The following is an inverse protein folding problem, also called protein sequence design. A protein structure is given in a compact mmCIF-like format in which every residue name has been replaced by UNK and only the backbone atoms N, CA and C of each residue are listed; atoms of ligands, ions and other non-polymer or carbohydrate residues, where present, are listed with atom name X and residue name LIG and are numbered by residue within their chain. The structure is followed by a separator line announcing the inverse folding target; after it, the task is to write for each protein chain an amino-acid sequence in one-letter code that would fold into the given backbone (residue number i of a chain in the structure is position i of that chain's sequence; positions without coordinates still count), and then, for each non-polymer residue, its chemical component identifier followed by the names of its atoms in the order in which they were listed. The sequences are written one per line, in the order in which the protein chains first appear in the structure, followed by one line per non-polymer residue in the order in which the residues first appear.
data_IF_452750243471
#
_entry.id   IF_452750243471
#
_cell.length_a   1.000
_cell.length_b   1.000
_cell.length_c   1.000
_cell.angle_alpha   90.00
_cell.angle_beta   90.00
_cell.angle_gamma   90.00
#
_symmetry.space_group_name_H-M   'P 1'
#
loop_
_entity.id
_entity.type
_entity.pdbx_description
1 polymer ?
#
# COMPACT_ATOMS: atom_id res chain seq x y z
N UNK A 1 -10.72 -28.00 -21.57
CA UNK A 1 -9.76 -27.15 -20.12
C UNK A 1 -8.42 -28.02 -19.85
N UNK A 2 -7.40 -27.58 -20.58
CA UNK A 2 -6.15 -28.31 -20.65
C UNK A 2 -4.78 -27.42 -20.41
N UNK A 3 -4.21 -27.67 -19.24
CA UNK A 3 -2.93 -27.31 -18.50
C UNK A 3 -2.09 -26.77 -18.80
N UNK A 4 -1.96 -26.07 -20.38
CA UNK A 4 -1.33 -24.96 -20.53
C UNK A 4 -0.64 -24.10 -20.34
N UNK A 5 -2.38 -23.38 -19.41
CA UNK A 5 -1.98 -22.13 -18.67
C UNK A 5 -0.93 -21.59 -17.88
N UNK A 6 -0.89 -23.22 -17.02
CA UNK A 6 0.01 -23.32 -15.58
C UNK A 6 1.21 -23.07 -16.06
N UNK A 7 2.04 -23.71 -17.19
CA UNK A 7 3.49 -23.70 -17.70
C UNK A 7 4.04 -22.44 -18.35
N UNK A 8 2.67 -21.94 -19.16
CA UNK A 8 3.58 -20.42 -19.29
C UNK A 8 3.93 -18.92 -18.17
N UNK A 9 3.52 -19.40 -16.97
CA UNK A 9 3.58 -18.79 -15.78
C UNK A 9 5.03 -19.05 -15.42
N UNK A 10 5.85 -20.09 -15.39
CA UNK A 10 6.92 -20.42 -14.70
C UNK A 10 8.09 -20.12 -15.73
N UNK A 11 7.99 -20.53 -17.08
CA UNK A 11 8.66 -20.14 -18.80
C UNK A 11 9.51 -18.64 -18.96
N UNK A 12 8.48 -17.71 -18.10
CA UNK A 12 9.21 -16.20 -18.42
C UNK A 12 10.01 -15.68 -16.84
N UNK A 13 10.02 -16.30 -15.78
CA UNK A 13 10.48 -15.60 -14.73
C UNK A 13 12.38 -16.01 -14.73
N UNK A 14 12.51 -16.92 -15.62
CA UNK A 14 14.26 -17.39 -15.42
C UNK A 14 14.85 -16.24 -16.45
N UNK A 15 14.37 -15.45 -17.21
CA UNK A 15 15.22 -14.16 -18.17
C UNK A 15 14.84 -13.00 -17.36
N UNK A 16 14.61 -12.89 -16.66
CA UNK A 16 14.41 -11.53 -15.82
C UNK A 16 15.63 -11.77 -14.47
N UNK A 17 16.27 -13.07 -14.50
CA UNK A 17 17.14 -13.14 -13.06
C UNK A 17 18.28 -12.65 -13.34
N UNK A 18 18.71 -11.96 -14.25
CA UNK A 18 20.03 -11.53 -14.61
C UNK A 18 20.16 -10.12 -14.21
N UNK A 19 19.41 -9.04 -14.21
CA UNK A 19 19.92 -8.05 -14.30
C UNK A 19 19.72 -7.58 -12.74
N UNK A 20 18.97 -8.05 -11.78
CA UNK A 20 18.58 -8.03 -10.79
C UNK A 20 18.92 -8.06 -9.47
N UNK A 21 20.81 -8.33 -9.15
CA UNK A 21 21.22 -8.81 -7.91
C UNK A 21 21.20 -8.32 -6.39
N UNK A 22 19.93 -7.12 -6.53
CA UNK A 22 19.44 -6.36 -5.20
C UNK A 22 18.00 -6.85 -4.75
N UNK A 23 17.32 -7.41 -5.59
CA UNK A 23 16.06 -7.61 -5.49
C UNK A 23 15.27 -8.79 -5.31
N UNK A 24 15.54 -9.96 -4.67
CA UNK A 24 15.58 -10.85 -3.66
C UNK A 24 14.44 -11.03 -3.13
N UNK A 25 13.81 -10.13 -2.45
CA UNK A 25 12.85 -9.72 -1.82
C UNK A 25 11.35 -9.24 -2.47
N UNK A 26 11.66 -8.25 -3.09
CA UNK A 26 10.41 -7.81 -3.90
C UNK A 26 10.05 -8.39 -4.82
N UNK A 27 10.61 -9.85 -5.47
CA UNK A 27 9.97 -11.49 -5.96
C UNK A 27 9.17 -12.00 -5.42
N UNK A 28 9.94 -12.57 -4.17
CA UNK A 28 8.96 -13.00 -3.21
C UNK A 28 8.10 -12.30 -2.73
N UNK A 29 7.83 -10.86 -2.83
CA UNK A 29 6.70 -10.61 -2.50
C UNK A 29 5.82 -10.57 -3.57
N UNK A 30 5.73 -10.54 -4.65
CA UNK A 30 5.25 -10.63 -5.80
C UNK A 30 4.29 -11.88 -5.85
N UNK A 31 5.05 -12.95 -5.85
CA UNK A 31 5.13 -14.69 -5.74
C UNK A 31 4.41 -14.97 -4.50
N UNK A 32 4.49 -14.62 -3.29
CA UNK A 32 3.59 -15.05 -2.14
C UNK A 32 2.30 -14.12 -1.98
N UNK A 33 1.87 -13.57 -3.11
CA UNK A 33 0.34 -12.52 -2.81
C UNK A 33 -0.53 -13.14 -3.86
N UNK A 34 -0.19 -14.43 -4.49
CA UNK A 34 -0.90 -14.77 -6.20
C UNK A 34 -2.18 -14.99 -5.85
N UNK A 35 -2.72 -14.87 -4.75
CA UNK A 35 -4.22 -15.23 -4.52
C UNK A 35 -5.01 -13.53 -4.41
N UNK A 36 -4.43 -12.75 -4.83
CA UNK A 36 -4.66 -11.11 -4.82
C UNK A 36 -5.06 -10.69 -5.94
N UNK A 37 -6.51 -10.30 -5.85
CA UNK A 37 -7.40 -9.42 -7.13
C UNK A 37 -6.52 -8.70 -7.82
N UNK A 38 -6.27 -9.07 -9.15
CA UNK A 38 -5.58 -8.02 -10.09
C UNK A 38 -5.81 -6.71 -10.14
N UNK A 39 -6.72 -6.39 -9.09
CA UNK A 39 -7.19 -4.81 -8.90
C UNK A 39 -6.00 -4.13 -8.11
N UNK A 40 -5.13 -4.80 -7.11
CA UNK A 40 -4.08 -4.51 -5.99
C UNK A 40 -3.06 -4.16 -7.15
N UNK A 41 -2.15 -4.87 -7.95
CA UNK A 41 -1.32 -4.85 -8.98
C UNK A 41 -0.81 -3.58 -9.14
N UNK A 42 -1.55 -2.94 -10.43
CA UNK A 42 -1.92 -1.72 -10.39
C UNK A 42 -1.18 -0.84 -9.71
N UNK A 43 -1.54 -0.76 -8.43
CA UNK A 43 -1.55 0.28 -7.39
C UNK A 43 -0.61 -0.11 -6.85
N UNK A 44 0.45 -1.55 -6.80
CA UNK A 44 1.68 -1.43 -6.06
C UNK A 44 2.60 -1.23 -7.10
N UNK A 45 2.55 -1.44 -8.46
CA UNK A 45 3.52 -0.27 -9.17
C UNK A 45 3.25 0.78 -8.89
N UNK A 46 2.07 1.21 -8.99
CA UNK A 46 2.14 2.96 -8.91
C UNK A 46 2.55 3.87 -7.69
N UNK A 47 2.53 2.73 -6.38
CA UNK A 47 3.30 3.28 -5.17
C UNK A 47 4.92 2.68 -5.24
N UNK A 48 5.30 1.79 -5.80
CA UNK A 48 6.61 1.61 -6.32
C UNK A 48 7.92 2.88 -7.36
N UNK A 49 6.73 2.77 -8.48
CA UNK A 49 6.68 4.03 -8.85
C UNK A 49 7.00 5.57 -9.12
N UNK A 50 6.36 6.22 -7.54
CA UNK A 50 5.89 7.11 -7.24
C UNK A 50 4.84 7.68 -8.30
N UNK A 51 3.90 6.88 -8.43
CA UNK A 51 2.91 7.45 -9.36
C UNK A 51 3.01 7.72 -10.89
N UNK A 52 4.56 7.40 -11.32
CA UNK A 52 4.94 7.04 -13.00
C UNK A 52 3.58 5.66 -13.80
N UNK A 53 2.93 6.85 -14.22
CA UNK A 53 1.66 5.79 -14.96
C UNK A 53 2.71 5.43 -16.05
N UNK A 54 3.50 5.86 -16.83
CA UNK A 54 4.14 5.83 -17.94
C UNK A 54 5.39 4.33 -17.66
N UNK A 55 5.60 4.42 -16.54
CA UNK A 55 6.43 2.86 -15.88
C UNK A 55 5.60 1.98 -15.40
N UNK A 56 4.24 2.24 -14.72
CA UNK A 56 3.74 1.16 -14.28
C UNK A 56 3.20 0.50 -15.47
N UNK A 57 2.75 1.19 -16.58
CA UNK A 57 1.87 0.66 -17.98
C UNK A 57 2.64 0.37 -18.57
N UNK A 58 4.11 0.26 -18.84
CA UNK A 58 4.74 -0.47 -19.43
C UNK A 58 4.93 -2.07 -18.89
N UNK A 59 5.32 -1.96 -17.55
CA UNK A 59 5.48 -3.09 -16.42
C UNK A 59 3.79 -4.13 -16.46
N UNK A 60 2.87 -3.50 -16.27
CA UNK A 60 1.53 -4.26 -16.71
C UNK A 60 1.58 -4.81 -18.28
N UNK A 61 1.64 -4.11 -19.15
CA UNK A 61 1.83 -4.41 -20.23
C UNK A 61 2.75 -5.28 -20.96
N UNK A 62 3.79 -5.77 -20.18
CA UNK A 62 4.46 -7.19 -20.32
C UNK A 62 4.22 -7.76 -19.29
N UNK A 63 3.33 -7.94 -18.35
CA UNK A 63 3.05 -8.83 -17.70
C UNK A 63 1.49 -9.33 -17.90
N UNK A 64 1.16 -8.57 -18.93
CA UNK A 64 -0.64 -9.47 -19.58
C UNK A 64 -0.46 -9.57 -20.87
N UNK A 65 0.49 -9.31 -21.79
CA UNK A 65 0.81 -9.38 -23.06
C UNK A 65 -0.67 -8.82 -23.77
N UNK A 66 -1.07 -7.59 -23.22
CA UNK A 66 -1.96 -6.93 -23.88
C UNK A 66 -1.82 -5.62 -25.10
N UNK A 67 -2.30 -5.84 -26.28
CA UNK A 67 -2.09 -5.09 -26.94
C UNK A 67 -2.56 -3.56 -26.87
N UNK A 68 -3.35 -3.43 -26.32
CA UNK A 68 -4.59 -2.12 -25.94
C UNK A 68 -4.32 -1.30 -24.97
N UNK A 69 -3.36 0.19 -25.07
CA UNK A 69 -3.48 0.93 -24.05
C UNK A 69 -4.37 1.54 -23.28
N UNK A 70 -5.83 1.96 -24.27
CA UNK A 70 -6.80 2.75 -23.70
C UNK A 70 -7.36 2.14 -22.51
N UNK A 71 -7.79 0.46 -22.48
CA UNK A 71 -8.64 0.45 -20.65
C UNK A 71 -6.97 0.58 -19.77
N UNK A 72 -6.08 0.36 -19.76
CA UNK A 72 -4.74 0.48 -19.09
C UNK A 72 -4.72 2.08 -18.52
N UNK A 73 -5.12 2.75 -19.60
CA UNK A 73 -4.97 4.20 -18.83
C UNK A 73 -6.35 4.58 -18.00
N UNK A 74 -7.43 4.54 -18.39
CA UNK A 74 -8.57 3.99 -17.12
C UNK A 74 -8.77 3.96 -16.34
N UNK A 75 -7.31 2.70 -16.22
CA UNK A 75 -7.64 1.52 -14.96
C UNK A 75 -6.82 2.49 -14.28
N UNK A 76 -5.40 2.56 -14.60
CA UNK A 76 -4.17 3.57 -14.04
C UNK A 76 -4.86 5.01 -13.38
N UNK A 77 -5.89 5.36 -14.20
CA UNK A 77 -6.17 6.84 -13.95
C UNK A 77 -7.49 6.85 -12.54
N UNK A 78 -8.37 5.59 -12.67
CA UNK A 78 -9.09 5.27 -11.43
C UNK A 78 -8.20 5.19 -10.22
N UNK A 79 -7.13 4.04 -10.69
CA UNK A 79 -6.19 3.55 -9.31
C UNK A 79 -5.79 5.54 -8.58
N UNK A 80 -5.32 6.10 -9.13
CA UNK A 80 -5.09 7.33 -8.98
C UNK A 80 -5.88 8.30 -8.15
N UNK A 81 -7.36 8.54 -8.58
CA UNK A 81 -8.07 9.20 -8.40
C UNK A 81 -9.10 8.63 -7.06
N UNK A 82 -8.70 7.06 -7.02
CA UNK A 82 -9.82 6.32 -5.39
C UNK A 82 -8.70 5.89 -5.16
N UNK A 83 -7.28 5.50 -4.72
CA UNK A 83 -6.48 4.44 -3.94
C UNK A 83 -7.33 3.33 -3.62
N UNK A 84 -6.76 2.36 -3.25
CA UNK A 84 -7.68 1.67 -1.96
C UNK A 84 -6.83 1.72 -1.09
N UNK A 85 -6.36 1.17 0.17
CA UNK A 85 -5.87 0.93 1.32
C UNK A 85 -4.77 0.23 1.36
N UNK A 86 -3.03 0.50 1.32
CA UNK A 86 -2.12 -0.46 1.20
C UNK A 86 -1.67 -0.90 2.28
N UNK A 87 -2.34 -0.97 3.07
CA UNK A 87 -2.75 -2.33 4.09
C UNK A 87 -3.82 -3.09 4.88
N UNK A 88 -4.40 -3.72 3.69
CA UNK A 88 -5.66 -3.94 3.90
C UNK A 88 -5.78 -4.98 5.34
N UNK A 89 -4.69 -5.26 5.53
CA UNK A 89 -5.01 -6.19 7.17
C UNK A 89 -5.46 -4.83 8.51
N UNK A 90 -5.30 -4.04 8.04
CA UNK A 90 -5.29 -2.50 8.75
C UNK A 90 -6.73 -1.73 8.34
N UNK A 91 -7.30 -2.25 7.57
CA UNK A 91 -8.56 -1.53 6.45
C UNK A 91 -9.53 -1.04 7.95
N UNK A 92 -9.50 -2.35 8.64
CA UNK A 92 -10.72 -2.18 9.64
C UNK A 92 -10.01 -1.47 11.28
N UNK A 93 -11.13 -0.72 11.61
CA UNK A 93 -10.36 0.14 13.23
C UNK A 93 -10.29 -0.46 14.53
N UNK A 94 -10.40 -2.00 14.06
CA UNK A 94 -10.16 -3.07 15.36
C UNK A 94 -8.89 -3.67 15.05
N UNK A 95 -8.81 -3.42 13.68
CA UNK A 95 -7.60 -4.39 13.66
C UNK A 95 -6.03 -3.60 13.80
N UNK A 96 -6.70 -2.39 13.36
CA UNK A 96 -5.82 -1.08 13.83
C UNK A 96 -5.59 -0.75 15.09
N UNK A 97 -6.95 -0.78 16.14
CA UNK A 97 -7.00 -0.69 17.68
C UNK A 97 -5.51 -1.95 18.16
N UNK A 98 -5.90 -3.43 17.64
CA UNK A 98 -5.13 -4.34 18.28
C UNK A 98 -3.76 -4.53 17.72
N UNK A 99 -3.14 -3.80 16.65
CA UNK A 99 -1.62 -3.38 16.45
C UNK A 99 -0.89 -2.66 18.15
N UNK A 100 -1.88 -1.99 18.65
CA UNK A 100 -1.07 -1.64 19.89
C UNK A 100 -1.14 -2.54 21.20
N UNK A 101 -1.58 -3.38 21.17
CA UNK A 101 -0.88 -4.22 22.02
C UNK A 101 0.06 -3.49 23.17
N UNK A 102 1.12 -3.73 22.32
CA UNK A 102 2.59 -3.14 23.31
C UNK A 102 2.88 -1.92 23.03
N UNK A 103 1.46 -1.21 22.87
CA UNK A 103 2.03 0.27 23.14
C UNK A 103 1.63 0.61 24.23
N UNK A 104 3.12 1.52 25.15
CA UNK A 104 3.36 2.18 25.91
C UNK A 104 2.13 2.12 26.64
N UNK A 105 1.83 2.00 28.28
CA UNK A 105 0.90 2.37 29.05
C UNK A 105 0.68 4.02 28.94
N UNK A 106 1.59 4.34 29.30
CA UNK A 106 2.12 6.17 29.02
C UNK A 106 1.95 6.39 27.68
N UNK A 107 2.13 5.83 26.43
CA UNK A 107 1.92 6.27 25.53
C UNK A 107 0.91 7.54 24.70
N UNK A 108 1.20 7.98 24.43
CA UNK A 108 1.02 9.58 24.19
C UNK A 108 0.81 9.67 22.59
N UNK A 109 0.23 9.95 21.55
CA UNK A 109 -1.15 10.10 22.27
C UNK A 109 -2.32 9.13 22.35
N UNK A 110 -3.61 8.58 22.98
CA UNK A 110 -4.26 7.89 22.73
C UNK A 110 -4.02 7.06 21.74
N UNK A 111 -3.32 5.59 21.93
CA UNK A 111 -3.64 4.50 20.64
C UNK A 111 -5.54 4.67 20.02
N UNK A 112 -6.35 4.84 20.99
CA UNK A 112 -7.64 4.78 20.18
C UNK A 112 -7.79 5.78 18.96
N UNK A 113 -7.04 7.60 19.68
CA UNK A 113 -6.79 8.54 18.85
C UNK A 113 -5.83 7.93 17.43
N UNK A 114 -5.49 7.66 17.76
CA UNK A 114 -3.88 6.74 16.85
C UNK A 114 -4.80 6.16 15.81
N UNK A 115 -5.23 4.92 16.28
CA UNK A 115 -5.70 4.24 15.04
C UNK A 115 -7.18 5.05 14.55
N UNK A 116 -8.26 5.87 14.83
CA UNK A 116 -9.21 6.64 14.19
C UNK A 116 -8.23 8.01 13.40
N UNK A 117 -7.21 8.10 13.68
CA UNK A 117 -6.66 9.12 12.69
C UNK A 117 -6.09 7.76 11.31
N UNK A 118 -6.30 6.58 11.34
CA UNK A 118 -6.23 5.57 10.36
C UNK A 118 -4.31 5.04 10.61
N UNK A 119 -3.73 5.29 11.53
CA UNK A 119 -2.42 4.63 11.94
C UNK A 119 -2.83 3.29 12.83
N UNK A 120 -1.62 2.37 12.80
CA UNK A 120 -1.36 0.92 13.56
C UNK A 120 -0.02 1.05 13.57
N UNK A 121 0.42 0.55 14.90
CA UNK A 121 1.34 0.76 15.17
C UNK A 121 2.51 -0.51 14.44
N UNK A 122 3.61 -0.37 14.49
CA UNK A 122 4.41 -0.25 13.51
C UNK A 122 5.72 -1.10 14.29
N UNK A 123 6.17 0.03 15.46
CA UNK A 123 7.19 -0.53 16.22
C UNK A 123 8.34 -0.38 15.16
N UNK A 124 9.85 -0.39 16.33
CA UNK A 124 9.84 -0.29 17.81
C UNK A 124 9.52 1.02 18.08
N UNK A 125 9.40 1.28 19.11
CA UNK A 125 9.56 2.93 19.88
C UNK A 125 7.93 3.10 19.76
N UNK A 126 7.60 4.24 19.33
CA UNK A 126 6.59 4.91 18.70
C UNK A 126 5.69 5.22 17.89
N UNK A 127 6.61 4.28 16.95
CA UNK A 127 6.69 4.27 15.07
C UNK A 127 4.94 3.61 14.71
N UNK A 128 4.32 4.40 14.15
CA UNK A 128 3.29 4.32 13.53
C UNK A 128 2.91 4.52 11.78
N UNK A 129 1.99 3.61 11.06
CA UNK A 129 2.32 3.79 9.52
C UNK A 129 0.58 4.26 9.45
N UNK A 130 0.08 4.84 8.58
CA UNK A 130 -1.23 4.39 7.92
C UNK A 130 -1.41 3.74 7.43
N UNK A 131 -2.84 2.81 7.14
CA UNK A 131 -3.30 1.48 6.41
C UNK A 131 -3.44 2.33 5.03
N UNK A 132 -3.29 3.51 4.96
CA UNK A 132 -4.23 3.82 3.51
C UNK A 132 -3.07 4.50 2.58
N UNK A 133 -1.91 5.09 3.17
CA UNK A 133 -0.93 5.86 2.33
C UNK A 133 0.23 5.43 2.58
N UNK A 134 0.83 4.50 3.72
CA UNK A 134 1.94 4.04 4.21
C UNK A 134 2.12 5.25 4.97
N UNK A 135 2.15 6.16 4.70
CA UNK A 135 2.81 7.84 5.67
C UNK A 135 3.08 7.41 7.03
N UNK A 136 4.36 7.08 7.29
CA UNK A 136 4.96 6.59 9.06
C UNK A 136 4.89 8.01 9.62
N UNK A 137 4.79 8.12 10.88
CA UNK A 137 5.16 9.26 12.13
C UNK A 137 5.33 8.08 13.35
N UNK A 138 6.40 8.90 13.87
CA UNK A 138 6.92 8.77 15.23
C UNK A 138 7.38 10.10 16.23
N UNK A 139 8.10 10.17 17.20
CA UNK A 139 8.38 10.78 18.01
C UNK A 139 7.08 11.64 18.48
N UNK A 140 5.56 11.14 19.23
CA UNK A 140 4.80 11.53 19.39
C UNK A 140 5.00 12.44 21.08
N UNK A 141 3.94 13.21 20.87
CA UNK A 141 3.83 13.97 22.41
C UNK A 141 2.37 13.94 22.41
N UNK A 142 2.21 14.20 23.91
CA UNK A 142 1.02 14.39 24.38
C UNK A 142 0.08 15.58 23.85
N UNK A 143 0.47 16.26 22.94
CA UNK A 143 0.13 17.97 22.33
C UNK A 143 -0.33 17.47 21.19
N UNK A 144 0.58 16.37 20.41
CA UNK A 144 0.15 16.32 19.09
C UNK A 144 -1.59 15.59 19.22
N UNK A 145 -1.89 16.49 17.70
CA UNK A 145 -3.59 15.72 17.25
C UNK A 145 -3.01 14.72 16.09
N UNK A 146 -2.86 13.45 16.54
CA UNK A 146 -3.34 12.55 15.11
C UNK A 146 -3.87 12.38 13.79
N UNK A 147 -4.69 13.13 14.15
CA UNK A 147 -5.49 13.56 12.77
C UNK A 147 -4.80 14.40 11.79
N UNK A 148 -4.52 15.76 12.64
CA UNK A 148 -3.66 16.90 11.99
C UNK A 148 -2.63 16.76 11.44
N UNK A 149 -1.43 16.06 12.49
CA UNK A 149 -0.48 15.51 11.94
C UNK A 149 -0.43 14.74 10.69
N UNK A 150 -0.91 14.11 10.80
CA UNK A 150 -1.32 13.15 9.29
C UNK A 150 -1.65 13.86 8.41
N UNK A 151 -2.67 14.56 8.13
CA UNK A 151 -3.07 15.66 7.36
C UNK A 151 -1.68 16.27 6.68
N UNK A 152 -1.14 16.95 8.04
CA UNK A 152 -0.35 18.23 7.58
C UNK A 152 1.05 17.54 6.69
N UNK A 153 1.42 16.25 7.45
CA UNK A 153 2.89 15.48 6.66
C UNK A 153 2.34 14.56 5.24
N UNK A 154 1.57 14.08 5.73
CA UNK A 154 0.67 13.54 4.13
C UNK A 154 -0.58 13.68 4.04
N UNK A 155 -0.74 15.51 3.09
CA UNK A 155 -1.60 15.78 2.67
C UNK A 155 -2.53 15.29 1.71
N UNK A 156 -1.77 14.16 0.97
CA UNK A 156 -2.46 13.18 -0.45
C UNK A 156 -2.95 12.12 0.12
N UNK A 157 -3.28 11.71 1.49
CA UNK A 157 -3.66 10.63 1.76
C UNK A 157 -5.50 10.82 1.68
N UNK A 158 -5.78 9.95 0.84
CA UNK A 158 -7.15 10.02 0.25
C UNK A 158 -8.03 9.76 1.76
N UNK A 159 -7.58 8.90 2.53
CA UNK A 159 -8.17 8.35 3.76
C UNK A 159 -8.73 9.47 4.85
N UNK A 160 -7.34 10.63 5.01
CA UNK A 160 -7.47 11.27 5.78
C UNK A 160 -7.90 12.44 5.67
N UNK A 161 -8.28 12.87 4.11
CA UNK A 161 -9.09 14.08 3.25
C UNK A 161 -10.20 13.95 3.44
N UNK A 162 -11.01 12.56 3.58
CA UNK A 162 -12.04 11.91 3.78
C UNK A 162 -12.76 12.25 4.33
N UNK A 163 -12.00 12.10 5.97
CA UNK A 163 -12.12 12.14 7.47
C UNK A 163 -12.11 13.76 8.09
N UNK A 164 -11.61 14.53 7.79
CA UNK A 164 -11.57 15.57 7.86
C UNK A 164 -12.67 16.79 7.43
N UNK A 165 -13.21 16.37 5.84
CA UNK A 165 -14.82 16.78 5.27
C UNK A 165 -15.81 16.24 6.41
N UNK A 166 -15.52 15.35 6.54
CA UNK A 166 -16.96 14.68 7.61
C UNK A 166 -16.86 15.48 8.98
N UNK A 167 -16.17 15.92 9.14
CA UNK A 167 -15.78 16.30 10.78
C UNK A 167 -16.41 17.76 10.67
#
# INVERSE_FOLDING_TARGET
MSLAFVFVRKARFWRFHLLYKKKTELVNWILLYSDFDYLYFPHILLHIYNNNIQVCRRWLQALTNMESTDNMDGILSSCISKPPPLHIKYAKYEERLKSFLTWPQTGKPDKKNLAEAGFFFQGPEDRTICFHCDGGLKNWTANDNPIMEHFNTYPDCAFIKKKLKKS
#
